data_IF_573377824333
#
_entry.id   IF_573377824333
#
_cell.length_a   1.000
_cell.length_b   1.000
_cell.length_c   1.000
_cell.angle_alpha   90.00
_cell.angle_beta   90.00
_cell.angle_gamma   90.00
#
_symmetry.space_group_name_H-M   'P 1'
#
loop_
_entity.id
_entity.type
_entity.pdbx_description
1 polymer ?
#
# COMPACT_ATOMS: atom_id res chain seq x y z
N UNK A 1 -0.18 -18.61 -6.78
CA UNK A 1 0.58 -18.41 -5.41
C UNK A 1 -0.26 -17.80 -4.84
N UNK A 2 -1.06 -17.87 -3.93
CA UNK A 2 -1.19 -17.14 -2.68
C UNK A 2 -0.14 -16.46 -2.19
N UNK A 3 -0.23 -15.05 -2.37
CA UNK A 3 0.89 -14.20 -1.88
C UNK A 3 1.09 -14.17 -0.08
N UNK A 4 -0.33 -14.16 0.82
CA UNK A 4 -0.31 -14.11 1.99
C UNK A 4 -0.95 -15.12 2.87
N UNK A 5 -0.78 -16.79 1.99
CA UNK A 5 -1.42 -17.67 2.95
C UNK A 5 -2.46 -17.88 2.76
N UNK A 6 -3.09 -17.74 4.28
CA UNK A 6 -4.55 -18.03 4.58
C UNK A 6 -4.71 -16.14 5.41
N UNK A 7 -3.65 -15.40 5.77
CA UNK A 7 -3.61 -13.79 5.81
C UNK A 7 -4.16 -13.20 4.96
N UNK A 8 -4.18 -12.16 5.37
CA UNK A 8 -4.98 -10.51 4.74
C UNK A 8 -3.45 -9.96 3.43
N UNK A 9 -3.34 -9.87 2.25
CA UNK A 9 -2.32 -9.41 1.57
C UNK A 9 -2.63 -7.73 1.41
N UNK A 10 -1.01 -7.13 1.82
CA UNK A 10 -0.85 -6.17 2.13
C UNK A 10 -0.26 -5.87 1.20
N UNK A 11 -0.45 -4.29 0.60
CA UNK A 11 -0.04 -3.88 -0.09
C UNK A 11 0.50 -2.47 0.36
N UNK A 12 2.07 -2.03 1.15
CA UNK A 12 2.37 -1.36 0.86
C UNK A 12 2.28 0.26 0.36
N UNK A 13 1.83 1.23 0.64
CA UNK A 13 1.85 2.48 0.22
C UNK A 13 2.58 3.94 0.64
N UNK A 14 3.73 3.44 1.23
CA UNK A 14 4.47 3.96 1.97
C UNK A 14 5.49 5.06 0.79
N UNK A 15 5.97 4.47 -0.58
CA UNK A 15 6.93 5.02 -1.72
C UNK A 15 5.87 5.37 -2.48
N UNK A 16 5.48 6.69 -2.41
CA UNK A 16 4.70 7.06 -3.25
C UNK A 16 5.08 8.93 -3.49
N UNK A 17 5.39 9.48 -4.96
CA UNK A 17 5.82 10.42 -4.43
C UNK A 17 4.93 11.27 -3.54
N UNK A 18 3.60 11.19 -3.87
CA UNK A 18 2.76 12.21 -3.47
C UNK A 18 2.76 12.30 -1.80
N UNK A 19 3.42 11.34 -1.40
CA UNK A 19 3.66 11.53 0.57
C UNK A 19 4.58 12.29 0.91
N UNK A 20 3.62 13.11 1.58
CA UNK A 20 4.30 15.20 2.59
C UNK A 20 4.47 14.64 4.04
N UNK A 21 5.11 14.79 4.87
CA UNK A 21 5.33 15.21 6.34
C UNK A 21 5.31 16.63 6.22
N UNK A 22 4.49 17.09 7.56
CA UNK A 22 4.32 18.37 7.74
C UNK A 22 5.43 19.14 8.51
N UNK A 23 5.64 20.55 7.90
CA UNK A 23 7.72 20.80 8.37
C UNK A 23 7.13 20.39 9.86
N UNK A 24 5.83 20.84 10.63
CA UNK A 24 6.23 20.98 12.37
C UNK A 24 5.85 19.30 12.95
N UNK A 25 6.39 18.20 11.82
CA UNK A 25 6.33 17.24 12.74
C UNK A 25 7.61 16.52 13.35
N UNK A 26 7.63 15.96 14.47
CA UNK A 26 8.79 15.73 15.39
C UNK A 26 9.29 14.92 14.84
N UNK A 27 9.70 14.41 13.20
CA UNK A 27 10.60 13.92 12.90
C UNK A 27 11.86 14.62 11.69
N UNK A 28 11.37 16.33 12.07
CA UNK A 28 11.66 17.29 11.32
C UNK A 28 12.92 17.64 12.26
N UNK A 29 14.08 17.75 11.82
CA UNK A 29 14.94 17.93 12.25
C UNK A 29 15.89 19.09 12.05
N UNK A 30 16.32 20.40 12.45
CA UNK A 30 17.26 20.84 12.09
C UNK A 30 19.38 20.42 12.25
N UNK A 31 20.11 20.16 11.26
CA UNK A 31 20.96 19.47 11.39
C UNK A 31 22.03 20.46 10.92
N UNK A 32 23.61 20.83 10.87
CA UNK A 32 24.14 21.56 10.47
C UNK A 32 23.35 22.95 9.37
N UNK A 33 22.34 23.50 9.55
CA UNK A 33 22.14 24.54 9.25
C UNK A 33 21.20 23.95 8.25
N UNK A 34 21.08 23.13 7.92
CA UNK A 34 20.19 21.76 6.94
C UNK A 34 18.66 21.50 7.65
N UNK A 35 17.67 21.52 6.84
CA UNK A 35 16.12 20.99 7.32
C UNK A 35 16.46 19.65 6.78
N UNK A 36 16.13 18.79 7.89
CA UNK A 36 16.06 17.21 7.53
C UNK A 36 15.05 16.22 8.27
N UNK A 37 14.80 15.20 7.55
CA UNK A 37 13.89 14.66 8.35
C UNK A 37 14.89 12.89 8.82
N UNK A 38 14.75 13.20 10.29
CA UNK A 38 15.28 12.13 11.47
C UNK A 38 14.44 10.80 10.71
N UNK A 39 15.50 9.63 10.29
CA UNK A 39 15.10 8.06 10.22
C UNK A 39 15.78 7.24 11.30
N UNK A 40 15.23 6.07 11.54
CA UNK A 40 16.68 4.86 12.25
C UNK A 40 16.69 4.19 10.74
N UNK A 41 17.89 4.00 10.34
CA UNK A 41 17.80 2.84 9.16
C UNK A 41 17.79 1.28 9.82
N UNK A 42 18.35 0.64 8.90
CA UNK A 42 17.80 -0.75 9.10
C UNK A 42 19.10 -1.33 9.91
N UNK A 43 20.11 -0.81 10.49
CA UNK A 43 20.79 -1.64 11.07
C UNK A 43 20.59 -0.71 12.52
N UNK A 44 19.66 0.19 13.11
CA UNK A 44 19.79 0.72 13.73
C UNK A 44 20.60 2.02 14.07
N UNK A 45 21.42 2.78 12.80
CA UNK A 45 21.81 4.01 12.75
C UNK A 45 20.62 5.21 12.86
N UNK A 46 20.88 6.08 13.34
CA UNK A 46 20.14 7.48 13.03
C UNK A 46 20.91 8.29 11.83
N UNK A 47 20.00 8.58 11.22
CA UNK A 47 19.83 8.72 9.77
C UNK A 47 19.75 10.31 9.26
N UNK A 48 19.51 10.97 8.74
CA UNK A 48 18.93 12.15 8.25
C UNK A 48 18.80 11.91 6.62
N UNK A 49 17.52 12.96 6.06
CA UNK A 49 17.26 12.97 4.58
C UNK A 49 17.59 14.41 4.37
N UNK A 50 18.40 15.37 3.92
CA UNK A 50 18.06 16.10 3.26
C UNK A 50 17.00 16.72 2.91
N UNK A 51 16.17 17.35 2.93
CA UNK A 51 15.35 18.58 2.76
C UNK A 51 14.73 19.73 2.23
N UNK A 52 16.45 20.38 2.46
CA UNK A 52 16.32 22.18 3.00
C UNK A 52 16.18 22.55 1.21
N UNK A 53 16.14 22.37 0.09
CA UNK A 53 15.65 22.42 -1.06
C UNK A 53 13.87 22.18 -1.14
N UNK A 54 13.40 21.57 -0.31
CA UNK A 54 12.22 21.51 -0.85
C UNK A 54 11.35 22.85 0.13
N UNK A 55 12.20 23.03 1.18
CA UNK A 55 11.70 23.79 1.77
C UNK A 55 11.63 25.71 1.51
N UNK A 56 10.03 26.61 1.47
CA UNK A 56 10.23 27.94 0.88
C UNK A 56 11.30 28.71 1.78
N UNK A 57 11.59 29.41 1.22
CA UNK A 57 13.04 31.16 1.12
C UNK A 57 11.90 31.09 2.31
N UNK A 58 10.86 32.04 1.81
CA UNK A 58 9.92 33.04 2.55
C UNK A 58 9.28 32.44 3.84
N UNK A 59 9.39 32.80 4.96
CA UNK A 59 8.99 32.41 6.39
C UNK A 59 7.36 32.07 6.44
N UNK A 60 6.62 32.93 5.57
CA UNK A 60 5.60 32.75 5.75
C UNK A 60 4.90 31.69 5.38
N UNK A 61 5.55 31.06 4.24
CA UNK A 61 4.93 29.92 3.32
C UNK A 61 5.12 28.41 4.29
N UNK A 62 6.00 28.64 5.22
CA UNK A 62 6.47 27.79 5.91
C UNK A 62 5.42 27.17 7.19
N UNK A 63 4.42 28.02 7.31
CA UNK A 63 3.46 28.12 8.13
C UNK A 63 2.69 26.60 7.61
N UNK A 64 2.48 25.64 7.95
CA UNK A 64 1.73 24.38 7.76
C UNK A 64 2.27 23.62 6.36
N UNK A 65 3.38 24.11 5.57
CA UNK A 65 4.21 23.11 4.78
C UNK A 65 3.77 21.91 4.79
N UNK A 66 3.76 21.27 3.77
CA UNK A 66 3.81 19.67 3.49
C UNK A 66 5.08 19.38 2.66
N UNK A 67 6.26 18.84 3.47
CA UNK A 67 7.54 18.49 2.98
C UNK A 67 7.35 17.26 1.74
N UNK A 68 7.40 16.84 0.30
CA UNK A 68 7.94 15.90 -0.19
C UNK A 68 8.62 15.26 -0.11
N UNK A 69 9.28 14.22 0.88
CA UNK A 69 10.23 13.46 1.34
C UNK A 69 10.05 12.37 0.02
N UNK A 70 9.40 11.45 -0.15
CA UNK A 70 9.38 10.51 -1.28
C UNK A 70 9.91 11.09 -2.38
N UNK A 71 9.45 11.77 -2.84
CA UNK A 71 9.82 12.95 -4.14
C UNK A 71 11.24 13.46 -4.02
N UNK A 72 11.57 13.85 -3.02
CA UNK A 72 12.85 14.73 -2.39
C UNK A 72 14.02 13.08 -2.69
N UNK A 73 13.87 12.37 -1.68
CA UNK A 73 14.68 11.33 -1.95
C UNK A 73 14.83 10.52 -3.00
N UNK A 74 14.13 10.68 -4.03
CA UNK A 74 14.47 9.92 -5.16
C UNK A 74 14.98 11.30 -6.21
N UNK A 75 14.47 12.59 -5.71
CA UNK A 75 15.51 13.44 -6.46
C UNK A 75 16.92 13.71 -6.38
N UNK A 76 17.33 13.36 -5.31
CA UNK A 76 18.66 13.33 -4.03
C UNK A 76 19.51 12.23 -4.79
N UNK A 77 18.52 11.25 -4.92
CA UNK A 77 18.81 9.59 -5.14
C UNK A 77 19.85 9.16 -3.86
N UNK A 78 18.56 9.64 -2.47
CA UNK A 78 19.20 9.20 -1.40
C UNK A 78 19.35 7.34 -1.10
N UNK A 79 20.04 6.75 -1.51
CA UNK A 79 19.81 5.57 -1.58
C UNK A 79 19.45 4.73 -0.42
N UNK A 80 19.96 5.54 0.78
CA UNK A 80 19.99 4.82 2.02
C UNK A 80 18.58 5.30 2.73
N UNK A 81 17.73 6.23 2.29
CA UNK A 81 16.58 6.55 2.58
C UNK A 81 15.49 5.34 1.98
N UNK A 82 15.78 5.54 0.39
CA UNK A 82 14.97 4.74 -0.55
C UNK A 82 14.94 3.26 0.29
N UNK A 83 15.93 2.55 0.16
CA UNK A 83 16.41 1.50 1.24
C UNK A 83 15.49 1.14 2.25
N UNK A 84 15.65 2.03 3.05
CA UNK A 84 14.73 2.33 4.21
C UNK A 84 13.95 2.20 4.22
N UNK A 85 12.78 3.30 3.22
CA UNK A 85 11.28 3.42 2.87
C UNK A 85 10.64 1.57 2.37
N UNK A 86 11.47 1.59 1.52
CA UNK A 86 11.32 0.22 1.21
C UNK A 86 11.46 -1.12 1.58
N UNK A 87 12.57 -0.98 1.89
CA UNK A 87 12.20 -2.58 2.61
C UNK A 87 11.97 -2.44 3.97
N UNK A 88 11.88 -1.46 4.82
CA UNK A 88 10.95 -1.50 6.53
C UNK A 88 9.59 -1.60 6.19
N UNK A 89 8.70 -1.33 4.92
CA UNK A 89 7.66 -1.45 4.41
C UNK A 89 7.24 -3.62 4.59
N UNK A 90 8.09 -3.84 3.69
CA UNK A 90 8.55 -5.32 3.73
C UNK A 90 8.89 -6.17 4.56
N UNK A 91 9.70 -5.73 5.73
CA UNK A 91 9.81 -6.03 7.17
C UNK A 91 8.70 -5.75 8.17
N UNK A 92 7.76 -4.96 7.65
CA UNK A 92 6.36 -5.07 8.51
C UNK A 92 5.33 -5.46 7.92
N UNK A 93 5.23 -6.84 6.86
CA UNK A 93 4.44 -7.47 6.25
C UNK A 93 4.06 -6.92 5.17
N UNK A 94 4.53 -6.00 4.50
CA UNK A 94 4.35 -5.60 2.88
C UNK A 94 4.41 -6.95 2.27
N UNK A 95 2.98 -7.29 1.29
CA UNK A 95 3.48 -8.09 0.31
C UNK A 95 3.65 -7.66 -1.32
N UNK A 96 2.97 -6.67 -1.15
CA UNK A 96 3.09 -5.58 -2.48
C UNK A 96 3.62 -4.10 -2.16
N UNK A 97 4.65 -3.77 -2.83
CA UNK A 97 5.16 -2.62 -2.60
C UNK A 97 4.47 -1.18 -3.76
N UNK A 98 3.80 -0.55 -3.69
CA UNK A 98 3.45 0.43 -4.09
C UNK A 98 3.95 1.78 -4.99
N UNK A 99 4.40 1.89 -5.91
CA UNK A 99 5.64 3.02 -6.02
C UNK A 99 4.49 4.03 -7.35
N UNK A 100 4.48 5.23 -6.99
CA UNK A 100 3.96 6.20 -7.91
C UNK A 100 4.92 7.46 -7.80
N UNK A 101 5.58 7.63 -9.26
CA UNK A 101 6.17 9.06 -9.39
C UNK A 101 4.90 9.87 -10.03
N UNK A 102 3.74 10.30 -10.04
CA UNK A 102 2.58 11.51 -10.62
C UNK A 102 3.36 12.26 -10.01
N UNK A 103 3.85 12.63 -8.64
CA UNK A 103 4.27 14.02 -8.25
C UNK A 103 5.65 14.40 -8.69
N UNK A 104 6.45 13.77 -9.13
CA UNK A 104 7.97 13.78 -9.50
C UNK A 104 8.04 14.74 -10.56
N UNK A 105 7.06 14.99 -11.43
CA UNK A 105 7.46 15.98 -12.67
C UNK A 105 5.62 16.57 -13.56
N UNK A 106 5.96 17.46 -14.14
CA UNK A 106 4.36 17.94 -14.82
C UNK A 106 5.35 17.17 -16.11
N UNK A 107 6.09 16.66 -16.41
CA UNK A 107 6.56 16.80 -18.12
C UNK A 107 6.27 14.73 -17.70
N UNK A 108 5.20 14.31 -18.66
CA UNK A 108 5.16 12.70 -18.60
C UNK A 108 6.51 12.08 -19.22
N UNK A 109 7.17 12.53 -20.09
CA UNK A 109 9.11 11.96 -20.03
C UNK A 109 9.90 11.95 -18.97
N UNK A 110 9.67 12.71 -17.91
CA UNK A 110 10.15 12.80 -17.20
C UNK A 110 9.71 11.44 -16.00
N UNK A 111 8.70 11.62 -16.28
CA UNK A 111 8.00 10.88 -15.24
C UNK A 111 8.10 9.59 -15.53
N UNK A 112 8.35 8.76 -17.47
CA UNK A 112 8.64 7.39 -17.74
C UNK A 112 10.56 7.55 -17.14
N UNK A 113 10.75 7.98 -17.44
CA UNK A 113 12.65 8.13 -16.37
C UNK A 113 12.27 7.99 -15.44
N UNK A 114 11.73 8.20 -14.34
CA UNK A 114 11.66 8.15 -12.71
C UNK A 114 11.07 6.72 -12.75
N UNK A 115 9.56 6.58 -13.35
CA UNK A 115 9.27 5.28 -12.79
C UNK A 115 9.80 3.95 -13.28
N UNK A 116 10.93 4.16 -14.61
CA UNK A 116 11.70 3.28 -15.01
C UNK A 116 13.06 2.76 -13.96
N UNK A 117 13.34 4.40 -13.52
CA UNK A 117 14.33 3.94 -12.33
C UNK A 117 14.40 3.92 -11.31
N UNK A 118 12.85 3.86 -10.64
CA UNK A 118 12.21 3.33 -9.33
C UNK A 118 12.20 2.30 -10.07
N UNK A 119 11.09 1.60 -10.57
CA UNK A 119 11.08 -0.11 -10.72
C UNK A 119 12.28 -0.57 -10.45
N UNK A 120 13.71 -0.40 -11.12
CA UNK A 120 14.59 -0.98 -11.34
C UNK A 120 15.45 -1.20 -9.78
N UNK A 121 15.38 0.29 -9.15
CA UNK A 121 15.91 0.70 -7.87
C UNK A 121 14.92 -0.47 -6.71
N UNK A 122 13.73 -0.55 -7.06
CA UNK A 122 13.13 -1.16 -5.68
C UNK A 122 13.43 -2.57 -6.03
N UNK A 123 12.82 -3.09 -7.41
CA UNK A 123 13.76 -4.99 -7.53
C UNK A 123 15.53 -4.99 -7.35
N UNK A 124 15.78 -4.11 -6.93
CA UNK A 124 17.59 -3.84 -6.35
C UNK A 124 17.32 -4.25 -4.49
N UNK A 125 16.22 -3.65 -3.89
CA UNK A 125 16.06 -3.49 -2.85
C UNK A 125 14.91 -4.37 -2.03
N UNK A 126 14.20 -5.30 -2.86
CA UNK A 126 12.96 -5.97 -2.49
C UNK A 126 12.99 -6.95 -3.28
N UNK A 127 12.26 -7.89 -2.75
CA UNK A 127 12.06 -9.68 -3.81
C UNK A 127 10.40 -9.21 -3.65
N UNK A 128 9.68 -8.32 -2.90
CA UNK A 128 7.98 -8.21 -2.84
C UNK A 128 8.14 -7.79 -3.98
N UNK A 129 6.22 -8.23 -4.65
CA UNK A 129 5.78 -7.47 -5.10
C UNK A 129 5.68 -6.55 -5.82
N UNK A 130 6.24 -5.36 -7.23
CA UNK A 130 6.36 -4.02 -7.10
C UNK A 130 5.10 -3.73 -8.11
N UNK A 131 4.23 -3.19 -7.51
CA UNK A 131 2.90 -2.41 -8.04
C UNK A 131 3.53 -1.03 -8.41
N UNK A 132 3.10 -1.06 -10.17
CA UNK A 132 3.58 0.18 -10.84
C UNK A 132 2.12 1.57 -11.17
N UNK A 133 1.84 2.14 -10.25
CA UNK A 133 1.05 3.50 -10.22
C UNK A 133 1.28 4.62 -10.60
N UNK A 134 0.29 4.77 -11.37
CA UNK A 134 0.14 5.81 -12.25
C UNK A 134 -1.38 6.34 -12.53
N UNK A 135 -1.63 7.49 -13.04
CA UNK A 135 -2.74 7.96 -13.84
C UNK A 135 -2.36 7.98 -15.17
N UNK A 136 -1.27 7.90 -15.67
CA UNK A 136 -0.87 7.99 -17.15
C UNK A 136 -0.29 6.15 -17.43
N UNK A 137 -1.04 6.00 -18.59
CA UNK A 137 -0.70 4.39 -19.39
C UNK A 137 0.57 4.24 -19.60
N UNK A 138 0.93 5.09 -19.97
CA UNK A 138 2.57 5.33 -20.73
C UNK A 138 3.44 5.46 -19.66
N UNK A 139 3.13 5.79 -18.49
CA UNK A 139 4.15 6.11 -17.35
C UNK A 139 4.46 4.83 -16.49
N UNK A 140 2.72 3.74 -16.76
CA UNK A 140 3.08 1.89 -16.21
C UNK A 140 3.68 1.20 -17.45
N UNK A 141 3.38 1.66 -18.20
CA UNK A 141 4.29 0.83 -19.09
C UNK A 141 5.43 1.38 -19.33
N UNK A 142 6.28 2.33 -19.10
CA UNK A 142 7.79 2.51 -18.61
C UNK A 142 7.94 1.72 -17.82
N UNK A 143 7.52 2.06 -16.94
CA UNK A 143 7.65 1.43 -15.59
C UNK A 143 8.00 -0.57 -15.89
N UNK A 144 7.06 -1.12 -16.48
CA UNK A 144 6.40 -2.47 -17.15
C UNK A 144 7.74 -3.21 -17.62
N UNK A 145 8.26 -2.09 -18.83
CA UNK A 145 9.66 -2.35 -19.67
C UNK A 145 10.83 -2.18 -18.65
N UNK A 146 10.90 -1.44 -17.43
CA UNK A 146 12.12 -1.38 -16.65
C UNK A 146 11.90 -2.55 -15.52
N UNK A 147 11.15 -3.29 -15.80
CA UNK A 147 10.69 -4.60 -14.45
C UNK A 147 11.19 -5.96 -15.13
N UNK A 148 12.12 -6.27 -14.22
CA UNK A 148 12.92 -7.73 -14.60
C UNK A 148 11.60 -8.95 -14.32
N UNK A 149 10.83 -9.14 -14.66
CA UNK A 149 10.06 -10.85 -14.89
C UNK A 149 10.77 -11.88 -14.14
N UNK A 150 12.28 -11.71 -14.14
CA UNK A 150 12.60 -13.21 -13.79
C UNK A 150 13.02 -13.45 -12.21
N UNK A 151 12.77 -11.71 -11.70
CA UNK A 151 12.81 -11.46 -10.10
C UNK A 151 11.51 -11.85 -9.62
N UNK A 152 10.53 -11.62 -10.03
CA UNK A 152 9.14 -11.30 -9.91
C UNK A 152 7.72 -10.67 -10.66
N UNK A 153 6.50 -11.16 -10.44
CA UNK A 153 5.54 -11.06 -11.30
C UNK A 153 5.34 -9.25 -10.92
N UNK A 154 5.14 -8.32 -11.82
CA UNK A 154 4.68 -7.21 -11.42
C UNK A 154 3.11 -7.26 -11.07
N UNK A 155 3.08 -5.85 -10.51
CA UNK A 155 1.32 -5.62 -10.65
C UNK A 155 1.07 -3.73 -10.91
N UNK A 156 -0.12 -3.74 -11.55
CA UNK A 156 -0.34 -2.81 -12.33
C UNK A 156 -1.24 -2.11 -11.43
N UNK A 157 -1.76 -0.77 -10.96
CA UNK A 157 -2.04 0.17 -10.14
C UNK A 157 -3.02 1.30 -11.42
N UNK A 158 -3.86 1.41 -11.96
CA UNK A 158 -5.04 0.30 -11.61
C UNK A 158 -5.88 0.63 -13.40
N UNK A 159 -6.50 0.14 -13.89
CA UNK A 159 -7.57 -0.17 -15.05
C UNK A 159 -8.55 0.24 -13.98
N UNK A 160 -9.54 0.72 -14.86
CA UNK A 160 -10.57 1.49 -14.89
C UNK A 160 -11.42 1.53 -15.84
N UNK A 161 -12.66 2.27 -15.95
CA UNK A 161 -13.65 2.59 -17.44
C UNK A 161 -13.08 3.75 -17.98
N UNK A 162 -12.29 4.72 -17.41
CA UNK A 162 -12.03 6.05 -17.87
C UNK A 162 -11.47 5.74 -19.27
N UNK A 163 -11.46 6.64 -20.16
CA UNK A 163 -10.78 6.37 -21.57
C UNK A 163 -9.70 5.96 -21.44
N UNK A 164 -8.86 5.41 -22.32
CA UNK A 164 -7.60 4.85 -22.54
C UNK A 164 -6.85 4.04 -21.81
N UNK A 165 -7.58 3.68 -20.33
CA UNK A 165 -7.12 3.10 -19.65
C UNK A 165 -7.13 1.38 -19.46
N UNK A 166 -8.54 1.36 -20.63
CA UNK A 166 -8.40 -0.38 -21.33
C UNK A 166 -6.97 -1.42 -21.66
N UNK A 167 -6.04 0.20 -22.49
CA UNK A 167 -5.16 -1.11 -22.92
C UNK A 167 -4.54 -1.52 -21.60
N UNK A 168 -4.64 -1.19 -20.27
CA UNK A 168 -3.73 -2.15 -18.80
C UNK A 168 -3.96 -3.18 -18.67
N UNK A 169 -5.34 -4.03 -19.36
CA UNK A 169 -5.65 -5.16 -19.41
C UNK A 169 -4.61 -5.99 -20.53
N UNK A 170 -3.99 -5.51 -21.50
CA UNK A 170 -3.14 -6.09 -22.25
C UNK A 170 -2.02 -5.82 -21.71
N UNK A 171 -1.48 -4.78 -21.45
CA UNK A 171 -0.22 -5.04 -21.08
C UNK A 171 0.17 -5.90 -19.65
N UNK A 172 -1.36 -5.76 -18.73
CA UNK A 172 -1.16 -7.34 -17.92
C UNK A 172 -0.94 -8.57 -18.25
N UNK A 173 -2.04 -9.05 -19.28
CA UNK A 173 -1.70 -9.62 -20.33
C UNK A 173 -0.27 -10.08 -20.51
N UNK A 174 0.38 -9.38 -21.03
CA UNK A 174 1.60 -9.19 -21.57
C UNK A 174 2.58 -9.58 -20.72
N UNK A 175 2.80 -8.89 -19.62
CA UNK A 175 3.94 -8.91 -18.30
C UNK A 175 3.08 -10.66 -17.10
N UNK A 176 2.35 -11.25 -17.69
CA UNK A 176 1.59 -12.09 -16.74
C UNK A 176 1.34 -10.85 -15.16
N UNK A 177 0.80 -10.12 -15.08
CA UNK A 177 1.00 -8.76 -14.51
C UNK A 177 -0.42 -9.63 -13.14
N UNK A 178 -0.50 -8.78 -11.74
CA UNK A 178 -1.52 -9.17 -11.01
C UNK A 178 -2.07 -7.36 -11.52
N UNK A 179 -3.31 -7.65 -11.63
CA UNK A 179 -3.89 -6.04 -12.32
C UNK A 179 -5.23 -5.94 -10.93
N UNK A 180 -4.61 -4.61 -10.85
CA UNK A 180 -5.48 -4.05 -9.82
C UNK A 180 -6.62 -2.92 -10.38
N UNK A 181 -8.19 -2.98 -10.78
CA UNK A 181 -9.16 -2.50 -10.86
C UNK A 181 -9.76 -1.42 -10.05
N UNK A 182 -9.91 0.30 -10.16
CA UNK A 182 -10.72 0.91 -9.09
C UNK A 182 -12.25 1.03 -10.39
N UNK A 183 -13.24 1.72 -8.89
CA UNK A 183 -14.35 1.86 -9.31
C UNK A 183 -14.87 3.43 -10.18
N UNK A 184 -13.94 4.01 -10.53
CA UNK A 184 -13.75 5.00 -11.49
C UNK A 184 -14.53 4.48 -12.55
N UNK A 185 -15.35 5.45 -13.45
CA UNK A 185 -16.72 4.93 -14.21
C UNK A 185 -15.78 5.74 -15.27
N UNK A 186 -16.66 5.62 -16.87
CA UNK A 186 -16.98 7.01 -17.97
C UNK A 186 -17.60 8.24 -17.48
N UNK A 187 -18.17 8.19 -16.66
CA UNK A 187 -18.93 9.61 -16.06
C UNK A 187 -17.93 9.98 -14.72
N UNK A 188 -16.86 9.47 -14.34
CA UNK A 188 -16.09 10.14 -13.08
C UNK A 188 -16.28 8.94 -11.99
N UNK A 189 -16.14 9.90 -11.33
CA UNK A 189 -16.03 9.05 -9.63
C UNK A 189 -17.71 8.60 -8.76
N UNK A 190 -17.65 7.08 -8.50
CA UNK A 190 -18.98 6.71 -8.41
C UNK A 190 -19.26 7.91 -7.12
N UNK A 191 -20.63 7.80 -6.49
CA UNK A 191 -21.61 8.77 -6.09
C UNK A 191 -21.98 7.73 -4.69
N UNK A 192 -22.33 6.37 -4.75
CA UNK A 192 -22.70 5.37 -4.21
C UNK A 192 -22.39 3.71 -4.50
N UNK A 193 -22.89 3.02 -3.75
CA UNK A 193 -22.53 1.35 -3.88
C UNK A 193 -22.90 0.76 -5.01
N UNK A 194 -23.85 1.12 -5.42
CA UNK A 194 -24.55 0.73 -6.82
C UNK A 194 -23.72 0.84 -8.19
N UNK A 195 -22.85 2.42 -7.86
CA UNK A 195 -22.40 2.69 -9.12
C UNK A 195 -20.63 1.93 -8.87
N UNK A 196 -20.36 1.95 -7.60
CA UNK A 196 -19.37 1.24 -7.30
C UNK A 196 -19.29 -0.12 -8.16
N UNK A 197 -20.58 -0.54 -7.71
CA UNK A 197 -20.27 -2.48 -7.94
C UNK A 197 -20.56 -2.32 -9.84
N UNK A 198 -21.41 -1.43 -10.52
CA UNK A 198 -21.09 -1.32 -11.49
C UNK A 198 -20.02 -0.84 -12.75
N UNK A 199 -19.45 0.01 -12.30
CA UNK A 199 -17.89 0.24 -12.63
C UNK A 199 -17.15 -0.87 -12.24
N UNK A 200 -17.11 -1.78 -11.33
CA UNK A 200 -16.60 -3.02 -11.20
C UNK A 200 -16.68 -4.48 -11.84
N UNK A 201 -17.98 -4.53 -12.34
CA UNK A 201 -18.45 -5.32 -13.02
C UNK A 201 -18.28 -4.95 -14.17
N UNK A 202 -18.16 -3.83 -14.69
CA UNK A 202 -16.95 -3.32 -16.39
C UNK A 202 -15.59 -3.54 -16.30
N UNK A 203 -14.88 -3.58 -15.03
CA UNK A 203 -14.04 -3.73 -15.52
C UNK A 203 -13.49 -5.35 -15.09
N UNK A 204 -14.71 -6.56 -14.47
CA UNK A 204 -14.75 -8.02 -14.60
C UNK A 204 -14.89 -8.08 -15.48
N UNK A 205 -15.74 -7.67 -16.83
CA UNK A 205 -15.81 -7.90 -18.39
C UNK A 205 -14.55 -7.64 -18.81
N UNK A 206 -13.44 -6.06 -19.18
CA UNK A 206 -12.51 -6.09 -19.97
C UNK A 206 -11.37 -7.23 -19.10
N UNK A 207 -11.29 -7.41 -18.06
CA UNK A 207 -10.50 -8.63 -17.46
C UNK A 207 -10.63 -9.96 -18.33
N UNK A 208 -11.65 -10.23 -17.84
CA UNK A 208 -12.51 -11.83 -18.92
C UNK A 208 -12.01 -11.60 -19.84
N UNK A 209 -12.22 -10.69 -20.74
CA UNK A 209 -11.69 -10.35 -22.15
C UNK A 209 -10.45 -10.82 -22.18
N UNK A 210 -9.49 -9.76 -21.68
CA UNK A 210 -8.07 -9.86 -21.38
C UNK A 210 -7.47 -11.67 -20.60
N UNK A 211 -8.20 -12.40 -20.41
CA UNK A 211 -7.96 -13.37 -19.70
C UNK A 211 -7.05 -13.55 -18.62
N UNK A 212 -7.51 -12.70 -18.00
CA UNK A 212 -6.74 -12.11 -16.61
C UNK A 212 -7.16 -13.48 -15.81
N UNK A 213 -5.93 -14.19 -14.81
CA UNK A 213 -6.62 -15.47 -13.56
C UNK A 213 -7.48 -14.33 -12.77
N UNK A 214 -8.23 -15.15 -11.94
CA UNK A 214 -9.18 -14.74 -11.11
C UNK A 214 -8.66 -14.19 -9.81
N UNK A 215 -7.21 -14.86 -9.26
CA UNK A 215 -6.43 -14.71 -8.29
C UNK A 215 -5.60 -13.63 -8.18
N UNK A 216 -5.18 -13.04 -9.58
CA UNK A 216 -4.69 -11.90 -9.99
C UNK A 216 -5.63 -10.83 -10.20
N UNK A 217 -6.94 -10.77 -9.97
CA UNK A 217 -7.70 -8.97 -9.90
C UNK A 217 -8.14 -8.86 -8.44
N UNK A 218 -7.43 -7.60 -8.42
CA UNK A 218 -7.97 -7.27 -6.94
C UNK A 218 -8.70 -5.55 -6.97
N UNK A 219 -9.56 -5.62 -6.59
CA UNK A 219 -10.75 -4.78 -6.97
C UNK A 219 -10.42 -3.76 -5.88
N UNK A 220 -10.68 -2.27 -6.30
CA UNK A 220 -11.20 -1.51 -5.20
C UNK A 220 -12.02 -0.53 -5.86
N UNK A 221 -13.33 -0.52 -4.83
CA UNK A 221 -14.59 0.03 -4.55
C UNK A 221 -14.16 1.78 -4.32
N UNK A 222 -13.22 2.14 -4.33
CA UNK A 222 -12.59 3.48 -3.73
C UNK A 222 -13.56 4.41 -2.30
N UNK A 223 -12.46 4.14 -1.59
CA UNK A 223 -12.42 4.98 -0.32
C UNK A 223 -12.53 6.55 -0.42
N UNK A 224 -13.85 6.86 -0.04
CA UNK A 224 -13.56 8.66 -0.32
C UNK A 224 -13.68 8.53 1.60
N UNK A 225 -13.21 9.82 1.73
CA UNK A 225 -13.12 10.57 3.11
C UNK A 225 -14.94 10.34 4.15
N UNK A 226 -15.12 10.44 5.01
CA UNK A 226 -16.18 10.55 5.20
C UNK A 226 -16.68 11.58 5.87
N UNK A 227 -15.69 12.85 5.44
CA UNK A 227 -15.81 14.28 6.02
C UNK A 227 -16.53 15.04 4.91
N UNK A 228 -16.22 14.29 4.13
CA UNK A 228 -17.01 15.34 2.28
C UNK A 228 -18.37 14.70 2.17
N UNK A 229 -18.61 13.65 2.69
CA UNK A 229 -20.15 12.57 2.55
C UNK A 229 -20.36 11.93 3.67
N UNK A 230 -21.49 11.66 4.25
CA UNK A 230 -21.78 11.09 5.78
C UNK A 230 -21.99 9.07 5.17
N UNK A 231 -22.39 9.00 3.97
CA UNK A 231 -22.35 7.86 3.46
C UNK A 231 -21.10 7.04 2.62
N UNK A 232 -20.83 7.68 2.63
CA UNK A 232 -19.25 7.15 1.95
C UNK A 232 -18.78 5.86 2.47
N UNK A 233 -18.72 5.89 3.35
CA UNK A 233 -18.08 4.50 4.00
C UNK A 233 -19.26 3.67 4.01
N UNK A 234 -20.42 3.87 4.48
CA UNK A 234 -21.28 2.81 4.00
C UNK A 234 -21.75 2.27 2.87
N UNK A 235 -21.11 3.34 1.81
CA UNK A 235 -21.21 2.95 0.24
C UNK A 235 -20.17 1.82 -0.11
N UNK A 236 -18.99 2.31 0.47
CA UNK A 236 -17.91 1.14 0.57
C UNK A 236 -18.22 -0.33 0.92
N UNK A 237 -18.42 0.02 2.34
CA UNK A 237 -19.06 -1.42 3.08
C UNK A 237 -19.83 -2.60 2.19
N UNK A 238 -20.87 -1.68 1.53
CA UNK A 238 -22.09 -2.01 1.03
C UNK A 238 -21.64 -2.78 -0.86
N UNK A 239 -20.71 -1.87 -1.12
CA UNK A 239 -20.35 -2.35 -1.93
C UNK A 239 -19.26 -3.40 -2.44
N UNK A 240 -18.32 -3.59 -1.39
CA UNK A 240 -16.81 -5.00 -0.75
C UNK A 240 -18.12 -6.44 -0.78
N UNK A 241 -19.51 -5.97 0.28
CA UNK A 241 -20.13 -7.37 0.35
C UNK A 241 -21.12 -7.75 -0.49
N UNK A 242 -21.32 -6.86 -1.57
CA UNK A 242 -22.07 -7.35 -3.12
C UNK A 242 -20.79 -8.12 -3.94
N UNK A 243 -19.53 -7.33 -4.27
CA UNK A 243 -19.07 -7.80 -4.94
C UNK A 243 -18.12 -9.10 -4.68
N UNK A 244 -17.74 -9.66 -3.10
CA UNK A 244 -17.27 -10.65 -2.61
C UNK A 244 -18.81 -11.53 -3.33
N UNK A 245 -19.91 -11.44 -2.87
CA UNK A 245 -20.95 -12.24 -3.49
C UNK A 245 -20.52 -12.72 -4.64
N UNK A 246 -20.69 -11.83 -5.46
CA UNK A 246 -20.68 -11.74 -6.96
C UNK A 246 -19.22 -12.45 -7.46
N UNK A 247 -18.18 -12.41 -6.61
CA UNK A 247 -16.84 -12.62 -7.08
C UNK A 247 -16.41 -13.45 -6.20
N UNK A 248 -16.24 -14.20 -5.33
CA UNK A 248 -15.80 -15.10 -4.53
C UNK A 248 -14.47 -15.22 -4.31
N UNK A 249 -13.51 -15.42 -5.43
CA UNK A 249 -12.18 -15.92 -5.73
C UNK A 249 -10.78 -14.45 -6.05
N UNK A 250 -12.46 -13.24 -6.44
CA UNK A 250 -10.95 -11.71 -6.65
C UNK A 250 -10.63 -11.52 -5.46
N UNK A 251 -9.59 -11.05 -5.43
CA UNK A 251 -8.96 -10.12 -4.15
C UNK A 251 -9.86 -8.66 -3.93
N UNK A 252 -10.28 -8.04 -2.90
CA UNK A 252 -11.18 -6.89 -2.34
C UNK A 252 -10.69 -5.87 -1.73
N UNK A 253 -9.85 -4.84 -1.79
CA UNK A 253 -8.82 -3.96 -0.93
C UNK A 253 -9.19 -2.58 -1.80
N UNK A 254 -8.96 -1.52 -0.39
CA UNK A 254 -9.04 -0.32 -0.47
C UNK A 254 -7.76 0.80 0.00
N UNK A 255 -7.49 1.98 -0.59
CA UNK A 255 -6.62 2.98 0.14
C UNK A 255 -7.55 3.09 1.61
N UNK A 256 -7.28 2.41 2.82
CA UNK A 256 -8.71 2.72 3.61
C UNK A 256 -8.10 3.77 4.13
N UNK A 257 -6.66 4.13 4.72
CA UNK A 257 -6.49 5.54 4.90
C UNK A 257 -6.88 7.56 4.80
N UNK A 258 -7.94 6.72 3.34
CA UNK A 258 -8.55 7.70 3.31
C UNK A 258 -9.83 7.87 3.96
N UNK A 259 -10.73 7.12 4.29
CA UNK A 259 -12.08 7.27 5.40
C UNK A 259 -12.10 8.16 6.15
N UNK A 260 -10.83 8.66 7.07
CA UNK A 260 -10.57 9.26 7.76
C UNK A 260 -9.81 10.90 7.62
N UNK A 261 -9.61 11.52 6.17
CA UNK A 261 -8.93 12.45 6.08
C UNK A 261 -9.53 13.50 6.47
N UNK A 262 -8.93 14.65 7.03
CA UNK A 262 -9.53 15.90 7.71
C UNK A 262 -10.19 15.63 8.76
N UNK A 263 -10.25 14.39 9.27
CA UNK A 263 -10.76 14.38 10.42
C UNK A 263 -9.86 13.98 12.10
N UNK A 264 -10.07 14.17 13.48
CA UNK A 264 -9.40 13.77 14.40
C UNK A 264 -9.24 11.96 14.55
N UNK A 265 -8.51 12.04 15.48
CA UNK A 265 -8.23 10.34 15.69
C UNK A 265 -8.72 9.39 14.81
N UNK A 266 -7.82 9.96 13.55
CA UNK A 266 -7.53 8.85 12.46
C UNK A 266 -7.20 7.32 12.56
N UNK A 267 -6.34 7.25 13.40
CA UNK A 267 -5.98 5.48 13.80
C UNK A 267 -7.13 4.85 14.31
N UNK A 268 -8.22 5.49 15.15
CA UNK A 268 -9.44 5.17 15.81
C UNK A 268 -10.46 4.50 14.58
N UNK A 269 -10.22 6.24 13.35
CA UNK A 269 -11.39 5.39 12.43
C UNK A 269 -10.58 4.63 11.18
N UNK A 270 -9.39 4.65 11.39
CA UNK A 270 -8.64 3.81 10.06
C UNK A 270 -8.71 2.22 10.59
N UNK A 271 -8.28 1.93 11.69
CA UNK A 271 -9.04 0.73 12.55
C UNK A 271 -10.35 0.48 12.90
N UNK A 272 -10.75 0.64 12.81
CA UNK A 272 -12.41 0.41 13.25
C UNK A 272 -13.16 0.41 11.70
N UNK A 273 -12.50 0.79 10.39
CA UNK A 273 -13.22 1.04 9.06
C UNK A 273 -12.64 -0.28 8.40
N UNK A 274 -10.95 -0.68 8.89
CA UNK A 274 -10.27 -1.51 8.34
C UNK A 274 -10.94 -2.98 8.88
N UNK A 275 -11.52 -3.04 9.94
CA UNK A 275 -12.31 -4.31 10.61
C UNK A 275 -13.74 -4.71 10.41
N UNK A 276 -14.59 -3.62 10.17
CA UNK A 276 -15.46 -3.40 8.95
C UNK A 276 -15.31 -4.16 7.68
N UNK A 277 -13.80 -3.61 6.65
CA UNK A 277 -13.96 -3.56 5.21
C UNK A 277 -13.70 -5.28 5.43
N UNK A 278 -12.99 -6.32 6.05
CA UNK A 278 -12.67 -6.94 6.50
C UNK A 278 -13.84 -8.31 6.67
N UNK A 279 -14.58 -7.82 7.69
CA UNK A 279 -15.59 -8.59 7.97
C UNK A 279 -16.69 -8.29 6.58
N UNK A 280 -16.71 -7.60 6.05
CA UNK A 280 -17.55 -7.31 4.62
C UNK A 280 -16.87 -7.93 3.44
N UNK A 281 -15.60 -8.31 3.61
CA UNK A 281 -15.51 -9.20 2.66
C UNK A 281 -14.01 -9.15 1.62
N UNK A 282 -12.99 -7.57 2.04
CA UNK A 282 -12.02 -7.70 2.04
C UNK A 282 -11.11 -8.61 2.34
N UNK A 283 -10.08 -8.36 1.64
CA UNK A 283 -9.19 -9.76 1.84
C UNK A 283 -7.87 -9.16 1.51
N UNK A 284 -7.49 -7.91 1.20
CA UNK A 284 -6.23 -7.12 0.59
C UNK A 284 -6.62 -6.15 1.70
N UNK A 285 -5.53 -5.33 1.55
CA UNK A 285 -5.22 -3.81 2.50
C UNK A 285 -4.15 -2.77 1.87
N UNK A 286 -4.60 -1.94 1.29
CA UNK A 286 -3.58 -0.88 1.00
C UNK A 286 -3.40 0.43 2.07
N UNK A 287 -2.15 0.42 2.94
CA UNK A 287 -1.95 0.69 4.37
C UNK A 287 -0.78 0.85 4.38
N UNK A 288 -0.07 1.82 5.23
CA UNK A 288 1.04 2.20 5.99
C UNK A 288 1.75 1.11 7.22
N UNK A 289 1.89 0.22 6.78
CA UNK A 289 2.21 -1.01 7.47
C UNK A 289 3.22 -0.71 8.67
N UNK A 290 3.35 0.20 8.98
CA UNK A 290 4.90 0.68 9.68
C UNK A 290 3.77 1.33 10.74
N UNK A 291 2.86 2.13 10.81
CA UNK A 291 1.95 3.15 11.10
C UNK A 291 0.68 2.02 11.80
N UNK A 292 0.49 1.45 10.78
CA UNK A 292 -0.95 0.35 11.30
C UNK A 292 -0.30 -1.54 10.84
N UNK A 293 0.18 -1.85 12.35
CA UNK A 293 0.60 -3.09 11.91
C UNK A 293 -0.16 -4.40 11.41
N UNK A 294 0.27 -5.27 10.37
CA UNK A 294 -0.70 -5.95 9.72
C UNK A 294 -1.31 -6.87 10.08
N UNK A 295 -0.19 -7.50 11.58
CA UNK A 295 -0.42 -8.49 12.89
C UNK A 295 -2.45 -8.08 13.39
N UNK A 296 -2.71 -7.15 13.93
CA UNK A 296 -3.72 -6.17 14.42
C UNK A 296 -4.84 -7.00 13.67
N UNK A 297 -4.79 -6.64 12.43
CA UNK A 297 -5.72 -6.78 11.08
C UNK A 297 -5.66 -8.35 10.80
N UNK A 298 -5.09 -8.55 11.10
CA UNK A 298 -4.80 -10.64 11.09
C UNK A 298 -5.58 -11.10 12.20
N UNK A 299 -5.16 -10.91 13.38
CA UNK A 299 -5.75 -11.18 14.80
C UNK A 299 -7.32 -11.02 14.79
N UNK A 300 -7.95 -9.77 14.30
CA UNK A 300 -8.92 -9.48 14.25
C UNK A 300 -9.47 -10.24 13.09
N UNK A 301 -9.22 -10.73 12.00
CA UNK A 301 -9.67 -11.59 10.76
C UNK A 301 -9.88 -12.87 11.03
N UNK A 302 -8.99 -13.63 11.56
CA UNK A 302 -9.14 -14.90 12.36
C UNK A 302 -10.05 -15.10 12.82
N UNK A 303 -10.22 -13.91 14.14
CA UNK A 303 -10.96 -14.61 15.18
C UNK A 303 -12.42 -14.29 15.01
N UNK A 304 -12.69 -12.92 13.86
CA UNK A 304 -14.05 -13.22 13.95
C UNK A 304 -14.66 -13.99 12.64
N UNK A 305 -13.88 -14.15 11.56
CA UNK A 305 -13.92 -15.92 10.78
C UNK A 305 -13.96 -16.62 11.88
N UNK A 306 -13.57 -17.06 12.47
CA UNK A 306 -14.16 -17.76 13.73
C UNK A 306 -15.25 -17.67 14.39
N UNK A 307 -15.61 -16.73 14.54
CA UNK A 307 -16.98 -16.36 15.45
C UNK A 307 -17.96 -16.42 14.47
N UNK A 308 -18.31 -16.07 13.46
CA UNK A 308 -18.75 -16.04 12.68
C UNK A 308 -18.94 -17.25 11.82
N UNK A 309 -18.31 -18.37 11.92
CA UNK A 309 -18.95 -19.87 11.17
C UNK A 309 -18.26 -19.56 9.61
N UNK A 310 -17.43 -18.61 9.58
CA UNK A 310 -16.06 -18.77 8.04
C UNK A 310 -14.96 -19.64 8.04
N UNK A 311 -14.74 -19.61 9.67
CA UNK A 311 -14.05 -20.88 9.50
C UNK A 311 -14.06 -21.73 10.51
N UNK A 312 -14.71 -23.16 10.12
CA UNK A 312 -14.75 -24.31 10.18
C UNK A 312 -14.19 -24.71 11.62
N UNK A 313 -14.99 -25.31 12.58
CA UNK A 313 -13.96 -25.54 13.91
C UNK A 313 -12.92 -24.91 14.15
N UNK A 314 -12.92 -23.46 13.77
CA UNK A 314 -11.92 -22.73 14.43
C UNK A 314 -10.78 -23.15 14.07
N UNK A 315 -10.35 -24.00 12.61
CA UNK A 315 -8.93 -24.77 12.52
C UNK A 315 -7.88 -23.80 11.79
N UNK A 316 -8.13 -22.63 11.32
CA UNK A 316 -7.30 -21.69 10.26
C UNK A 316 -7.43 -20.78 11.73
N UNK A 317 -7.97 -20.07 13.00
CA UNK A 317 -7.71 -19.36 13.87
C UNK A 317 -6.90 -20.06 14.79
N UNK A 318 -7.11 -21.72 15.52
CA UNK A 318 -6.02 -22.37 16.06
C UNK A 318 -4.48 -23.04 15.32
N UNK A 319 -4.63 -22.59 14.42
CA UNK A 319 -3.39 -22.83 13.40
C UNK A 319 -2.79 -21.34 13.93
N UNK A 320 -3.27 -20.25 13.57
CA UNK A 320 -2.88 -18.64 13.59
C UNK A 320 -1.86 -18.76 14.91
N UNK A 321 -3.04 -18.82 15.89
CA UNK A 321 -2.63 -18.99 17.16
C UNK A 321 -1.44 -19.28 17.81
N UNK A 322 -1.75 -21.07 17.57
CA UNK A 322 -0.23 -21.70 17.89
C UNK A 322 0.96 -21.12 17.17
N UNK A 323 0.81 -20.77 16.06
CA UNK A 323 2.17 -20.43 15.12
C UNK A 323 2.51 -18.81 15.81
N UNK A 324 1.42 -17.96 16.28
CA UNK A 324 1.90 -16.60 16.77
C UNK A 324 2.76 -17.18 18.08
N UNK A 325 2.67 -18.14 19.28
CA UNK A 325 2.57 -18.39 20.32
C UNK A 325 4.06 -18.82 20.14
N UNK A 326 4.29 -19.53 18.99
CA UNK A 326 5.94 -20.30 19.08
C UNK A 326 6.64 -19.16 18.59
N UNK A 327 6.69 -18.22 17.40
CA UNK A 327 7.40 -17.34 17.52
C UNK A 327 7.47 -16.10 18.51
N UNK A 328 6.65 -16.10 19.34
CA UNK A 328 6.38 -15.20 20.51
C UNK A 328 7.83 -15.75 21.54
N UNK A 329 7.52 -17.38 22.00
CA UNK A 329 8.36 -18.10 22.72
C UNK A 329 9.97 -18.02 21.94
N UNK A 330 9.81 -17.87 20.59
CA UNK A 330 11.46 -18.29 20.22
C UNK A 330 12.06 -17.16 20.38
N UNK A 331 11.57 -15.57 20.34
CA UNK A 331 12.11 -14.00 19.84
C UNK A 331 12.48 -13.95 21.68
N UNK A 332 11.20 -14.52 22.87
CA UNK A 332 11.62 -14.30 23.79
C UNK A 332 13.38 -15.17 24.43
N UNK A 333 13.27 -16.51 23.82
CA UNK A 333 14.07 -17.17 23.88
C UNK A 333 15.54 -16.70 23.62
N UNK A 334 15.47 -16.25 22.55
CA UNK A 334 16.81 -15.80 21.96
C UNK A 334 17.07 -13.89 22.75
N UNK A 335 16.26 -13.67 23.00
CA UNK A 335 16.48 -12.14 24.01
C UNK A 335 17.24 -12.27 25.32
N UNK A 336 16.74 -13.49 26.13
CA UNK A 336 17.61 -13.81 26.92
C UNK A 336 18.30 -14.49 26.73
N UNK A 337 18.93 -15.50 25.69
CA UNK A 337 20.45 -15.68 25.40
C UNK A 337 21.11 -14.92 25.24
N UNK A 338 20.77 -13.86 24.38
CA UNK A 338 21.47 -12.46 23.76
C UNK A 338 22.27 -11.71 25.54
N UNK A 339 21.09 -11.46 26.26
CA UNK A 339 21.04 -10.87 27.94
C UNK A 339 21.73 -11.61 28.51
N UNK A 340 22.39 -13.22 28.83
CA UNK A 340 23.07 -14.11 28.89
C UNK A 340 24.79 -13.76 28.52
N UNK A 341 24.64 -13.66 27.15
CA UNK A 341 26.11 -13.80 26.73
C UNK A 341 26.66 -12.12 26.57
N UNK A 342 25.82 -11.06 27.18
CA UNK A 342 26.30 -9.99 27.12
C UNK A 342 26.86 -9.32 28.34
N UNK A 343 27.08 -10.59 29.56
CA UNK A 343 27.12 -10.55 31.10
C UNK A 343 28.31 -11.02 31.14
N UNK A 344 29.47 -10.45 30.80
CA UNK A 344 30.74 -10.96 30.46
C UNK A 344 31.07 -10.71 32.42
N UNK A 345 31.57 -11.22 32.59
CA UNK A 345 32.56 -11.01 34.22
C UNK A 345 33.65 -10.30 33.92
N UNK A 346 33.43 -9.05 35.12
CA UNK A 346 34.87 -8.28 35.09
C UNK A 346 35.97 -9.00 35.67
#
# INVERSE_FOLDING_TARGET
MKIAGDGLIIIGENFNATRKIKISSPKVVLEDNKVAIGYTDLDGNKRVLDVSSCIPEEPNKRKGFMIPHIAQACRSKDMNYIRWAIKNQELHGAHIIDLCVDEMSVYPEERFEWMAWLVRTAQSITDAVVSIDSSDPATIRAGLEAHDGAKSRPAINSVNLEAGRQILVEMAKERNAILFANASGTKGMPQNAEQRVENLQGCMALMDSGGIPMDDRYLDPLVFPIGAGPDFGGHYLDAVRRIRDMYPKVHIFGGHSNVSFGLPERKLLNFTFVALSVVAGCDALMIDPIMNPPRQFNDFMFAANALTGKDEYSVKYLKYTRANIAQAKAVAAEATQRAETTEVPQ
#
